data_IF_768542197045
#
_entry.id   IF_768542197045
#
_cell.length_a   1.000
_cell.length_b   1.000
_cell.length_c   1.000
_cell.angle_alpha   90.00
_cell.angle_beta   90.00
_cell.angle_gamma   90.00
#
_symmetry.space_group_name_H-M   'P 1'
#
loop_
_entity.id
_entity.type
_entity.pdbx_description
1 polymer ?
#
# COMPACT_ATOMS: atom_id res chain seq x y z
N UNK A 1 0.64 -70.20 47.09
CA UNK A 1 0.01 -71.07 46.87
C UNK A 1 -0.66 -70.38 45.86
N UNK A 2 -0.14 -70.88 44.22
CA UNK A 2 -1.04 -72.28 43.79
C UNK A 2 -2.51 -72.31 43.46
N UNK A 3 -2.44 -72.19 42.36
CA UNK A 3 -3.56 -72.93 41.55
C UNK A 3 -4.74 -72.18 40.27
N UNK A 4 -4.27 -72.31 39.36
CA UNK A 4 -4.45 -72.97 38.08
C UNK A 4 -6.02 -73.30 37.26
N UNK A 5 -6.09 -72.84 36.58
CA UNK A 5 -6.91 -73.59 35.43
C UNK A 5 -8.41 -73.34 34.69
N UNK A 6 -8.02 -72.66 33.73
CA UNK A 6 -8.62 -73.20 32.33
C UNK A 6 -10.36 -73.12 31.85
N UNK A 7 -9.84 -72.47 30.76
CA UNK A 7 -10.88 -72.92 29.40
C UNK A 7 -12.20 -72.99 29.66
N UNK A 8 -12.92 -72.25 28.38
CA UNK A 8 -14.01 -72.47 27.70
C UNK A 8 -13.84 -71.63 26.13
N UNK A 9 -13.76 -72.31 25.09
CA UNK A 9 -13.81 -71.75 23.89
C UNK A 9 -15.53 -71.37 23.69
N UNK A 10 -15.59 -70.40 23.17
CA UNK A 10 -16.88 -69.79 22.41
C UNK A 10 -16.98 -69.07 21.39
N UNK A 11 -17.02 -69.49 20.47
CA UNK A 11 -16.44 -68.57 19.40
C UNK A 11 -18.14 -67.91 18.70
N UNK A 12 -18.33 -66.32 19.05
CA UNK A 12 -19.10 -65.96 17.83
C UNK A 12 -18.51 -64.86 17.23
N UNK A 13 -18.01 -64.79 15.58
CA UNK A 13 -17.68 -63.90 14.67
C UNK A 13 -18.65 -62.53 14.52
N UNK A 14 -18.27 -61.72 14.95
CA UNK A 14 -18.66 -60.58 14.84
C UNK A 14 -18.00 -59.66 13.41
N UNK A 15 -18.55 -60.31 12.81
CA UNK A 15 -18.30 -59.14 11.32
C UNK A 15 -18.15 -57.28 11.81
N UNK A 16 -17.50 -56.95 11.95
CA UNK A 16 -17.28 -55.50 11.94
C UNK A 16 -16.96 -54.77 10.45
N UNK A 17 -17.76 -54.09 10.23
CA UNK A 17 -18.29 -53.61 9.40
C UNK A 17 -17.46 -52.51 9.38
N UNK A 18 -16.54 -52.54 8.22
CA UNK A 18 -15.40 -51.33 8.55
C UNK A 18 -16.33 -50.11 7.79
N UNK A 19 -17.13 -49.11 8.46
CA UNK A 19 -17.31 -48.09 8.13
C UNK A 19 -16.60 -46.89 7.19
N UNK A 20 -16.39 -47.33 5.96
CA UNK A 20 -15.75 -46.10 5.30
C UNK A 20 -16.14 -44.97 5.80
N UNK A 21 -15.56 -44.36 6.54
CA UNK A 21 -15.52 -42.65 7.03
C UNK A 21 -15.29 -42.07 5.25
N UNK A 22 -15.78 -41.01 5.44
CA UNK A 22 -15.55 -40.31 3.75
C UNK A 22 -14.49 -39.45 4.39
N UNK A 23 -13.16 -39.73 3.86
CA UNK A 23 -12.14 -39.18 4.57
C UNK A 23 -12.43 -37.43 3.76
N UNK A 24 -12.32 -36.19 4.43
CA UNK A 24 -12.29 -35.06 4.42
C UNK A 24 -11.32 -35.14 3.23
N UNK A 25 -12.17 -34.65 1.70
CA UNK A 25 -11.79 -34.81 0.99
C UNK A 25 -10.60 -32.79 0.90
N UNK A 26 -9.42 -33.61 1.40
CA UNK A 26 -7.97 -32.03 1.53
C UNK A 26 -8.40 -31.85 0.36
N UNK A 27 -9.14 -30.08 0.33
CA UNK A 27 -8.37 -29.17 -0.72
C UNK A 27 -7.06 -29.81 -1.75
N UNK A 28 -7.62 -30.23 -3.05
CA UNK A 28 -6.20 -30.67 -3.93
C UNK A 28 -5.52 -29.40 -4.69
N UNK A 29 -4.53 -29.50 -3.64
CA UNK A 29 -3.07 -28.68 -4.22
C UNK A 29 -3.37 -28.42 -5.76
N UNK A 30 -3.89 -27.18 -6.44
CA UNK A 30 -3.59 -27.20 -8.18
C UNK A 30 -2.26 -26.46 -7.97
N UNK A 31 -0.99 -27.00 -8.67
CA UNK A 31 0.19 -25.98 -9.35
C UNK A 31 -0.37 -25.08 -10.17
N UNK A 32 -0.33 -23.93 -10.41
CA UNK A 32 -0.53 -22.82 -11.03
C UNK A 32 0.90 -22.64 -12.35
N UNK A 33 0.91 -22.71 -13.30
CA UNK A 33 2.12 -22.69 -14.07
C UNK A 33 2.83 -21.54 -13.79
N UNK A 34 3.95 -21.29 -14.10
CA UNK A 34 5.12 -20.61 -13.93
C UNK A 34 5.22 -19.41 -12.66
N UNK A 35 3.92 -20.28 -11.39
CA UNK A 35 4.16 -19.89 -9.84
C UNK A 35 5.56 -20.43 -9.50
N UNK A 36 6.32 -19.66 -8.96
CA UNK A 36 7.40 -20.19 -8.27
C UNK A 36 7.08 -21.14 -6.97
N UNK A 37 7.23 -21.66 -7.22
CA UNK A 37 7.70 -23.06 -5.65
C UNK A 37 7.84 -22.31 -4.46
N UNK A 38 8.88 -21.00 -4.27
CA UNK A 38 9.08 -20.56 -3.32
C UNK A 38 9.39 -19.03 -3.64
N UNK A 39 8.51 -18.03 -2.93
CA UNK A 39 8.90 -16.77 -2.91
C UNK A 39 9.44 -15.65 -1.51
N UNK A 40 10.04 -14.67 -1.57
CA UNK A 40 10.11 -13.75 -0.95
C UNK A 40 9.72 -12.65 -0.71
N UNK A 41 8.87 -12.21 0.32
CA UNK A 41 8.00 -10.67 0.10
C UNK A 41 8.30 -9.90 0.97
N UNK A 42 9.30 -8.48 0.88
CA UNK A 42 9.12 -7.49 1.93
C UNK A 42 8.16 -6.79 2.13
N UNK A 43 7.46 -6.73 3.42
CA UNK A 43 6.71 -6.15 4.19
C UNK A 43 6.49 -5.25 5.19
N UNK A 44 5.92 -4.80 6.00
CA UNK A 44 5.70 -3.87 6.94
C UNK A 44 6.44 -4.70 8.42
N UNK A 45 6.28 -4.01 9.38
CA UNK A 45 6.58 -4.35 10.75
C UNK A 45 5.97 -6.08 11.48
N UNK A 46 6.61 -6.86 11.65
CA UNK A 46 6.21 -8.49 11.90
C UNK A 46 4.84 -8.34 12.55
N UNK A 47 4.17 -7.47 13.70
CA UNK A 47 3.14 -7.38 14.22
C UNK A 47 2.21 -6.53 13.16
N UNK A 48 2.91 -5.51 12.56
CA UNK A 48 2.06 -5.07 11.70
C UNK A 48 0.74 -4.93 10.99
N UNK A 49 -0.27 -4.65 10.74
CA UNK A 49 -1.56 -4.15 9.69
C UNK A 49 -1.42 -4.57 8.47
N UNK A 50 0.17 -3.97 7.82
CA UNK A 50 0.68 -4.44 6.79
C UNK A 50 1.25 -6.09 6.06
N UNK A 51 1.77 -6.53 7.43
CA UNK A 51 2.60 -7.83 7.54
C UNK A 51 1.33 -8.89 7.78
N UNK A 52 0.23 -8.75 8.38
CA UNK A 52 -1.20 -9.51 8.42
C UNK A 52 -2.03 -9.82 7.14
N UNK A 53 -1.75 -9.16 6.49
CA UNK A 53 -2.99 -8.74 5.43
C UNK A 53 -1.74 -9.15 4.61
N UNK A 54 -0.71 -8.92 4.16
CA UNK A 54 0.17 -9.96 3.13
C UNK A 54 0.57 -11.34 3.55
N UNK A 55 -0.13 -11.97 5.30
CA UNK A 55 0.27 -13.24 5.48
C UNK A 55 -1.04 -14.05 4.99
N UNK A 56 -2.09 -13.28 5.23
CA UNK A 56 -3.41 -13.99 4.75
C UNK A 56 -3.67 -14.04 3.41
N UNK A 57 -2.73 -13.28 2.49
CA UNK A 57 -2.62 -13.49 0.80
C UNK A 57 -1.61 -14.57 0.51
N UNK A 58 -0.91 -14.47 0.98
CA UNK A 58 0.51 -15.40 1.03
C UNK A 58 -0.33 -16.80 1.92
N UNK A 59 -1.19 -17.40 2.74
CA UNK A 59 -1.23 -18.34 3.10
C UNK A 59 -2.70 -18.93 2.31
N UNK A 60 -3.28 -18.24 1.52
CA UNK A 60 -4.37 -18.33 0.90
C UNK A 60 -3.59 -18.57 -0.60
N UNK A 61 -2.30 -18.03 -1.52
CA UNK A 61 -2.06 -18.80 -2.39
C UNK A 61 -1.13 -19.83 -1.88
N UNK A 62 -0.03 -20.22 -0.76
CA UNK A 62 0.28 -21.59 -0.30
C UNK A 62 -0.71 -22.59 -0.27
N UNK A 63 -2.39 -22.64 0.34
CA UNK A 63 -2.75 -23.37 0.74
C UNK A 63 -3.25 -23.76 -1.14
N UNK A 64 -3.53 -23.30 -1.70
CA UNK A 64 -4.00 -23.44 -3.91
C UNK A 64 -3.55 -23.62 -4.23
N UNK A 65 -1.98 -23.45 -4.04
CA UNK A 65 -0.92 -23.73 -5.12
C UNK A 65 0.10 -25.02 -4.65
N UNK A 66 0.42 -24.44 -3.30
CA UNK A 66 1.72 -25.37 -2.41
C UNK A 66 2.66 -24.35 -2.91
N UNK A 67 2.84 -22.88 -3.38
CA UNK A 67 3.94 -22.03 -3.00
C UNK A 67 3.75 -21.53 -1.85
N UNK A 68 5.41 -21.91 -1.45
CA UNK A 68 5.62 -20.92 -0.23
C UNK A 68 6.33 -19.84 -0.22
N UNK A 69 5.21 -18.80 0.33
CA UNK A 69 6.23 -17.70 0.95
C UNK A 69 6.35 -17.36 1.87
N UNK A 70 7.61 -16.63 1.72
CA UNK A 70 8.14 -16.04 2.93
C UNK A 70 7.78 -15.09 3.40
N UNK A 71 7.72 -13.92 4.07
CA UNK A 71 7.35 -12.66 4.32
C UNK A 71 9.02 -12.45 5.52
N UNK A 72 9.41 -11.30 5.08
CA UNK A 72 10.60 -10.58 5.41
C UNK A 72 10.38 -8.89 5.83
N UNK A 73 10.05 -8.84 7.17
CA UNK A 73 9.65 -7.85 8.07
C UNK A 73 10.78 -6.75 7.48
N UNK A 74 10.10 -5.59 7.44
CA UNK A 74 11.24 -4.68 7.84
C UNK A 74 10.38 -3.40 8.45
N UNK A 75 11.18 -2.84 9.67
CA UNK A 75 10.86 -1.74 10.38
C UNK A 75 10.44 -0.28 9.59
N UNK A 76 10.92 0.09 8.92
CA UNK A 76 11.20 0.93 7.79
C UNK A 76 10.51 1.01 6.07
N UNK A 77 9.72 1.73 5.87
CA UNK A 77 9.74 2.33 3.85
C UNK A 77 10.92 2.35 3.54
N UNK A 78 12.48 2.39 3.98
CA UNK A 78 13.73 2.47 2.87
C UNK A 78 13.93 1.13 3.16
N UNK A 79 13.99 0.27 4.35
CA UNK A 79 14.08 -1.13 4.46
C UNK A 79 14.10 -1.56 3.59
N UNK A 80 12.46 -1.59 3.45
CA UNK A 80 11.55 -2.59 2.33
C UNK A 80 11.85 -2.59 0.90
N UNK A 81 12.45 -1.16 0.40
CA UNK A 81 13.15 -0.98 -0.72
C UNK A 81 13.86 -1.51 -1.03
N UNK A 82 14.72 -1.28 -0.28
CA UNK A 82 16.59 -1.48 0.12
C UNK A 82 16.55 -2.91 -0.16
N UNK A 83 15.82 -3.85 0.37
CA UNK A 83 15.28 -6.04 0.33
C UNK A 83 14.89 -5.89 -0.91
N UNK A 84 14.33 -5.28 -1.84
CA UNK A 84 14.37 -5.23 -3.41
C UNK A 84 15.05 -4.97 -4.26
N UNK A 85 15.63 -4.25 -3.71
CA UNK A 85 16.99 -3.53 -4.48
C UNK A 85 18.18 -4.37 -4.89
N UNK A 86 18.11 -4.90 -3.22
CA UNK A 86 19.54 -5.90 -3.13
C UNK A 86 18.69 -7.07 -3.62
N UNK A 87 17.51 -7.01 -4.42
CA UNK A 87 17.41 -9.08 -4.52
C UNK A 87 17.13 -9.92 -3.66
N UNK A 88 16.83 -9.49 -2.51
CA UNK A 88 17.00 -10.13 -1.23
C UNK A 88 15.62 -10.88 -1.01
N UNK A 89 14.35 -10.03 -1.83
CA UNK A 89 13.23 -10.53 -1.69
C UNK A 89 12.67 -10.47 -3.08
N UNK A 90 12.08 -11.64 -3.57
CA UNK A 90 11.61 -11.31 -5.26
C UNK A 90 10.03 -10.21 -5.21
N UNK A 91 9.45 -10.07 -4.24
CA UNK A 91 8.25 -9.26 -4.33
C UNK A 91 8.27 -7.78 -2.95
N UNK A 92 7.87 -6.99 -3.24
CA UNK A 92 7.40 -5.98 -1.90
C UNK A 92 6.44 -5.09 -1.89
N UNK A 93 5.70 -4.74 -0.80
CA UNK A 93 4.41 -4.53 -0.58
C UNK A 93 4.67 -2.87 -0.23
N UNK A 94 4.57 -2.21 -1.12
CA UNK A 94 5.00 -1.08 -0.58
C UNK A 94 4.13 0.33 -0.91
N UNK A 95 3.97 1.46 -0.07
CA UNK A 95 3.05 2.56 0.06
C UNK A 95 4.14 3.53 -0.62
N UNK A 96 3.59 4.83 -0.29
CA UNK A 96 4.40 5.83 -0.68
C UNK A 96 5.78 5.87 -1.33
N UNK A 97 6.36 4.84 -0.47
CA UNK A 97 7.93 5.02 -0.84
C UNK A 97 8.35 4.42 -2.18
N UNK A 98 7.25 3.83 -2.76
CA UNK A 98 7.32 3.00 -3.66
C UNK A 98 7.43 4.36 -5.30
N UNK A 99 6.71 5.26 -4.97
CA UNK A 99 6.21 6.71 -5.51
C UNK A 99 7.77 7.18 -5.25
N UNK A 100 8.18 7.36 -3.94
CA UNK A 100 9.71 8.30 -3.78
C UNK A 100 10.88 7.08 -4.58
N UNK A 101 10.77 6.48 -4.55
CA UNK A 101 12.06 5.24 -4.73
C UNK A 101 11.79 5.95 -6.73
N UNK A 102 10.21 4.91 -7.52
CA UNK A 102 10.99 5.28 -8.58
C UNK A 102 10.87 7.00 -9.27
N UNK A 103 10.88 8.12 -8.32
CA UNK A 103 10.80 9.16 -8.82
C UNK A 103 12.18 10.13 -8.43
N UNK A 104 13.07 9.26 -7.66
CA UNK A 104 14.35 9.39 -7.20
C UNK A 104 14.40 10.58 -6.15
N UNK A 105 13.23 10.59 -4.79
CA UNK A 105 12.81 11.31 -3.68
C UNK A 105 13.71 11.23 -2.46
N UNK A 106 13.78 12.03 -1.62
CA UNK A 106 14.03 11.99 -0.56
C UNK A 106 15.39 11.23 -0.35
N UNK A 107 15.19 9.61 0.71
CA UNK A 107 16.50 8.94 0.88
C UNK A 107 16.89 8.55 -0.56
N UNK A 108 15.95 8.19 -1.85
CA UNK A 108 16.61 8.15 -2.86
C UNK A 108 17.26 9.15 -3.73
N UNK A 109 17.23 10.12 -3.31
CA UNK A 109 18.60 10.91 -4.18
C UNK A 109 19.95 10.67 -3.38
N UNK A 110 20.45 9.54 -4.12
CA UNK A 110 21.91 9.33 -3.16
C UNK A 110 22.66 8.52 -4.61
N UNK A 111 24.31 8.56 -4.49
CA UNK A 111 24.75 8.17 -5.71
C UNK A 111 24.62 6.81 -6.39
N UNK A 112 23.61 5.09 -5.30
CA UNK A 112 23.69 4.22 -5.46
C UNK A 112 22.12 4.26 -5.42
N UNK A 113 21.46 4.95 -5.46
CA UNK A 113 20.09 5.21 -5.87
C UNK A 113 19.57 5.40 -7.52
N UNK A 114 18.72 7.28 -6.90
CA UNK A 114 18.17 7.27 -8.42
C UNK A 114 16.75 7.32 -8.70
N UNK A 115 15.48 7.45 -9.48
CA UNK A 115 14.71 6.74 -9.93
C UNK A 115 15.32 5.43 -10.59
N UNK A 116 14.14 4.61 -9.69
CA UNK A 116 14.16 3.17 -9.84
C UNK A 116 13.11 3.06 -11.15
N UNK A 117 13.52 1.62 -11.51
CA UNK A 117 12.61 1.16 -12.65
C UNK A 117 11.53 -0.09 -12.00
N UNK A 118 10.56 0.39 -11.59
CA UNK A 118 9.86 -0.53 -10.61
C UNK A 118 8.21 -0.16 -11.04
N UNK A 119 7.87 -1.74 -11.22
CA UNK A 119 6.47 -1.94 -12.11
C UNK A 119 5.47 -2.27 -10.62
N UNK A 120 4.07 -2.15 -10.69
CA UNK A 120 3.22 -2.96 -9.51
C UNK A 120 2.56 -4.27 -10.35
N UNK A 121 2.03 -4.96 -9.56
CA UNK A 121 0.93 -5.95 -10.18
C UNK A 121 -0.30 -5.73 -9.87
N UNK A 122 -0.86 -5.44 -8.16
CA UNK A 122 -2.33 -4.96 -7.68
C UNK A 122 -1.78 -3.76 -6.84
N UNK A 123 -2.94 -3.20 -5.93
CA UNK A 123 -2.70 -2.17 -5.34
C UNK A 123 -4.03 -2.28 -4.24
N UNK A 124 -4.11 -2.05 -3.04
CA UNK A 124 -5.59 -1.93 -2.71
C UNK A 124 -5.76 -0.52 -2.60
N UNK A 125 -7.04 0.14 -2.39
CA UNK A 125 -7.82 1.23 -2.22
C UNK A 125 -7.46 1.85 -0.06
N UNK A 126 -6.39 3.19 -0.37
CA UNK A 126 -6.35 3.17 1.07
C UNK A 126 -7.08 4.77 0.97
N UNK A 127 -7.31 5.75 1.68
CA UNK A 127 -7.43 6.98 2.08
C UNK A 127 -7.35 7.62 3.23
N UNK A 128 -6.92 8.96 2.83
CA UNK A 128 -7.10 10.59 4.04
C UNK A 128 -7.22 11.07 3.67
N UNK A 129 -7.54 12.26 4.78
CA UNK A 129 -7.94 13.74 4.69
C UNK A 129 -7.24 13.99 5.84
N UNK A 130 -7.24 15.89 6.82
CA UNK A 130 -7.17 16.35 7.85
C UNK A 130 -8.60 15.75 8.69
N UNK A 131 -8.53 15.19 9.44
CA UNK A 131 -9.42 15.37 10.52
C UNK A 131 -9.42 16.75 11.82
N UNK A 132 -10.62 16.29 12.06
CA UNK A 132 -10.47 17.41 13.44
C UNK A 132 -11.65 17.26 14.63
N UNK A 133 -11.09 17.91 15.84
CA UNK A 133 -12.48 17.39 17.01
C UNK A 133 -13.63 18.10 16.71
N UNK A 134 -14.35 17.21 17.50
CA UNK A 134 -15.95 17.30 16.85
C UNK A 134 -15.96 18.74 17.78
N UNK A 135 -16.86 20.03 17.28
CA UNK A 135 -17.27 20.73 18.04
C UNK A 135 -15.79 22.13 17.79
N UNK A 136 -14.76 21.58 17.12
CA UNK A 136 -13.56 22.59 17.03
C UNK A 136 -13.78 23.71 15.88
N UNK A 137 -15.01 23.95 15.37
CA UNK A 137 -15.77 24.96 14.14
C UNK A 137 -14.74 24.38 12.86
N UNK A 138 -14.39 23.82 12.44
CA UNK A 138 -13.48 22.79 11.79
C UNK A 138 -14.59 21.85 10.71
N UNK A 139 -14.97 22.69 9.46
CA UNK A 139 -15.96 22.09 8.71
C UNK A 139 -15.37 21.55 6.98
N UNK A 140 -14.34 22.74 6.94
CA UNK A 140 -13.73 21.98 5.02
C UNK A 140 -12.47 22.95 5.95
N UNK A 141 -12.10 22.77 4.43
CA UNK A 141 -9.99 23.11 4.45
C UNK A 141 -9.84 24.13 4.84
N UNK A 142 -10.94 24.68 4.63
CA UNK A 142 -10.68 26.38 4.60
C UNK A 142 -10.57 26.67 6.18
N UNK A 143 -11.26 26.49 6.70
CA UNK A 143 -11.32 26.73 8.09
C UNK A 143 -10.63 26.40 8.72
N UNK A 144 -9.32 25.78 8.62
CA UNK A 144 -7.61 25.31 9.55
C UNK A 144 -6.89 26.37 9.54
N UNK A 145 -7.10 27.53 8.33
CA UNK A 145 -6.44 28.73 8.19
C UNK A 145 -6.32 29.40 9.70
N UNK A 146 -4.96 29.65 10.66
CA UNK A 146 -4.46 30.35 11.68
C UNK A 146 -5.29 28.80 12.73
N UNK A 147 -5.09 27.31 12.45
CA UNK A 147 -5.90 26.67 13.70
C UNK A 147 -4.21 26.05 13.76
N UNK A 148 -4.24 25.15 15.26
CA UNK A 148 -3.36 24.46 15.40
C UNK A 148 -2.88 23.78 14.50
N UNK A 149 -2.24 23.19 13.78
CA UNK A 149 -1.74 21.89 13.10
C UNK A 149 -0.97 21.42 13.49
N UNK A 150 -1.17 19.70 13.15
CA UNK A 150 -0.44 18.98 13.98
C UNK A 150 0.63 17.87 12.60
N UNK A 151 1.95 18.39 12.79
CA UNK A 151 2.42 17.89 11.92
C UNK A 151 3.77 16.15 12.13
N UNK A 152 4.21 15.99 11.57
CA UNK A 152 5.04 14.41 11.90
C UNK A 152 6.16 14.85 11.01
N UNK A 153 7.02 15.37 10.88
CA UNK A 153 7.99 15.14 9.65
C UNK A 153 8.94 13.33 8.99
N UNK A 154 8.55 13.16 10.87
CA UNK A 154 9.53 11.56 10.44
C UNK A 154 8.44 10.76 9.61
N UNK A 155 7.04 11.13 9.35
CA UNK A 155 6.28 10.21 8.34
C UNK A 155 6.07 10.81 7.04
N UNK A 156 7.52 10.31 6.64
CA UNK A 156 7.55 11.52 4.87
C UNK A 156 5.90 11.40 4.08
N UNK A 157 5.65 9.74 4.18
CA UNK A 157 4.57 9.65 2.80
C UNK A 157 3.52 10.37 3.60
N UNK A 158 2.80 10.42 5.48
CA UNK A 158 1.75 11.21 5.70
C UNK A 158 2.26 13.10 5.18
N UNK A 159 3.26 13.44 5.38
CA UNK A 159 3.92 14.98 5.25
C UNK A 159 3.84 15.11 3.83
N UNK A 160 4.45 13.60 3.23
CA UNK A 160 4.43 14.48 1.50
C UNK A 160 3.07 14.99 0.80
N UNK A 161 1.86 13.58 1.23
CA UNK A 161 0.47 13.87 0.85
C UNK A 161 -0.02 15.36 1.75
N UNK A 162 0.32 15.07 2.59
CA UNK A 162 -0.79 15.93 3.10
C UNK A 162 0.03 18.20 3.24
N UNK A 163 1.27 18.22 2.37
CA UNK A 163 1.96 19.08 1.99
C UNK A 163 0.88 19.30 0.55
N UNK A 164 1.04 18.39 -0.68
CA UNK A 164 -0.16 18.79 -1.59
C UNK A 164 -1.03 18.60 -1.52
N UNK A 165 -1.76 18.31 -0.34
CA UNK A 165 -3.46 18.41 -0.29
C UNK A 165 -4.14 19.96 0.25
N UNK A 166 -2.61 20.48 1.06
CA UNK A 166 -2.80 21.93 1.53
C UNK A 166 -2.47 22.71 0.38
N UNK A 167 -1.29 22.45 -0.53
CA UNK A 167 -1.03 23.37 -1.56
C UNK A 167 -1.84 23.31 -2.66
N UNK A 168 -2.71 22.19 -2.87
CA UNK A 168 -4.01 22.14 -3.51
C UNK A 168 -5.39 22.83 -3.20
N UNK A 169 -5.05 23.34 -1.53
CA UNK A 169 -6.55 23.86 -1.08
C UNK A 169 -5.98 25.08 -1.13
N UNK A 170 -4.79 25.70 -1.40
CA UNK A 170 -4.42 27.09 -1.46
C UNK A 170 -4.20 27.40 0.10
N UNK A 171 -3.55 26.64 0.92
CA UNK A 171 -3.18 26.95 2.19
C UNK A 171 -1.92 26.82 2.43
N UNK A 172 -1.23 27.71 2.78
CA UNK A 172 0.68 27.75 3.13
C UNK A 172 0.61 27.38 4.23
N UNK A 173 1.94 26.79 4.74
CA UNK A 173 2.12 26.63 6.05
C UNK A 173 2.47 27.99 7.22
N UNK A 174 3.03 28.47 6.29
CA UNK A 174 2.24 30.35 7.29
C UNK A 174 0.85 30.79 7.92
N UNK A 175 -0.26 30.11 6.79
CA UNK A 175 -1.53 30.15 7.38
C UNK A 175 -1.67 29.21 8.30
N UNK A 176 -0.86 28.58 9.11
CA UNK A 176 -1.37 27.61 10.23
C UNK A 176 -0.32 27.78 11.21
N UNK A 177 -0.69 26.98 12.27
CA UNK A 177 -0.09 27.10 13.57
C UNK A 177 1.00 25.94 13.48
N UNK A 178 2.26 25.33 12.93
CA UNK A 178 2.02 24.09 13.32
C UNK A 178 2.95 23.40 14.68
N UNK A 179 2.26 22.96 15.13
CA UNK A 179 2.93 21.73 15.98
C UNK A 179 3.38 20.53 15.75
N UNK A 180 4.61 20.28 15.85
CA UNK A 180 5.41 19.13 15.54
C UNK A 180 5.42 17.68 16.15
N UNK A 181 5.43 16.83 16.08
CA UNK A 181 5.26 15.58 16.77
C UNK A 181 6.06 14.55 15.93
N UNK A 182 6.79 13.63 16.99
CA UNK A 182 7.73 12.69 16.42
C UNK A 182 7.19 11.39 16.09
N UNK A 183 5.98 11.33 16.31
CA UNK A 183 5.09 9.66 16.25
C UNK A 183 3.52 10.75 15.96
N UNK A 184 2.86 10.15 14.42
CA UNK A 184 1.56 10.31 14.16
C UNK A 184 0.33 9.94 15.54
N UNK A 185 0.69 8.58 16.36
CA UNK A 185 0.22 8.51 16.91
C UNK A 185 -0.07 9.54 18.65
N UNK A 186 1.34 9.85 18.91
CA UNK A 186 0.93 11.40 19.75
C UNK A 186 0.45 12.46 18.96
N UNK A 187 0.71 12.88 18.11
CA UNK A 187 -0.40 13.59 17.20
C UNK A 187 -1.79 14.12 17.17
N UNK A 188 -1.88 12.99 17.19
CA UNK A 188 -3.91 11.93 17.57
C UNK A 188 -3.99 12.35 18.93
N UNK A 189 -2.94 11.79 19.49
CA UNK A 189 -3.64 11.88 21.15
C UNK A 189 -3.72 13.32 21.66
N UNK A 190 -2.65 14.25 20.98
CA UNK A 190 -2.73 15.48 21.56
C UNK A 190 -3.92 16.68 20.39
N UNK A 191 -4.38 15.71 19.38
CA UNK A 191 -5.82 16.06 19.01
C UNK A 191 -6.97 15.82 19.73
N UNK A 192 -7.06 14.96 20.20
CA UNK A 192 -8.11 14.52 21.29
C UNK A 192 -7.66 15.31 22.97
N UNK A 193 -6.71 15.38 23.17
CA UNK A 193 -6.53 16.33 24.29
C UNK A 193 -6.97 17.91 24.41
N UNK A 194 -7.34 18.36 22.92
CA UNK A 194 -7.23 19.89 22.31
C UNK A 194 -6.12 20.20 22.22
N UNK A 195 -5.06 20.01 22.75
CA UNK A 195 -3.61 20.65 22.15
C UNK A 195 -3.59 21.31 21.07
N UNK A 196 -4.16 20.68 19.73
CA UNK A 196 -4.24 21.11 18.33
C UNK A 196 -5.64 21.04 18.40
N UNK A 197 -5.26 21.56 16.92
CA UNK A 197 -6.99 21.84 15.81
C UNK A 197 -7.54 20.90 14.94
N UNK A 198 -6.61 20.17 14.34
CA UNK A 198 -6.19 19.39 13.30
C UNK A 198 -5.06 18.63 13.02
N UNK A 199 -5.26 17.51 12.37
CA UNK A 199 -4.08 16.48 12.18
C UNK A 199 -4.80 16.03 10.83
N UNK A 200 -3.33 15.49 9.68
CA UNK A 200 -3.83 14.69 8.87
C UNK A 200 -3.79 13.66 9.41
N UNK A 201 -4.74 12.71 8.51
CA UNK A 201 -5.03 10.82 8.99
C UNK A 201 -5.35 10.23 7.98
N UNK A 202 -4.80 8.80 8.11
CA UNK A 202 -5.24 7.65 7.63
C UNK A 202 -6.22 7.05 7.62
N UNK A 203 -7.25 6.60 6.93
CA UNK A 203 -8.52 5.98 7.44
C UNK A 203 -8.22 4.38 7.88
N UNK A 204 -7.34 3.52 7.74
CA UNK A 204 -6.53 2.40 8.45
C UNK A 204 -5.24 2.28 9.15
N UNK A 205 -5.17 4.16 9.73
CA UNK A 205 -4.50 3.80 10.68
C UNK A 205 -4.94 3.26 12.04
N UNK A 206 -3.83 2.19 12.52
CA UNK A 206 -4.59 1.96 14.04
C UNK A 206 -4.57 3.00 14.92
N UNK A 207 -3.98 3.95 15.10
CA UNK A 207 -3.78 5.27 15.56
C UNK A 207 -5.09 5.88 15.61
N UNK A 208 -5.55 6.13 14.25
CA UNK A 208 -7.02 6.80 14.06
C UNK A 208 -8.45 6.06 14.94
N UNK A 209 -8.20 4.17 14.60
CA UNK A 209 -8.67 3.62 15.46
C UNK A 209 -8.83 3.80 17.04
N UNK A 210 -7.86 3.93 17.65
CA UNK A 210 -7.54 3.78 18.85
C UNK A 210 -8.58 5.33 18.96
N UNK A 211 -7.68 6.30 18.57
CA UNK A 211 -8.86 7.68 18.52
C UNK A 211 -10.34 7.74 19.02
N UNK A 212 -10.64 7.14 17.84
CA UNK A 212 -11.93 6.56 17.52
C UNK A 212 -12.91 5.96 18.69
N UNK A 213 -12.30 4.87 19.12
CA UNK A 213 -12.60 3.78 20.29
C UNK A 213 -12.72 4.64 21.38
N UNK A 214 -11.80 5.80 21.72
CA UNK A 214 -11.36 6.61 23.05
C UNK A 214 -12.76 7.32 23.32
N UNK A 215 -13.81 7.67 22.27
CA UNK A 215 -14.88 8.36 22.65
C UNK A 215 -14.89 9.96 22.28
N UNK A 216 -13.73 10.30 22.02
CA UNK A 216 -13.36 11.56 21.20
C UNK A 216 -13.68 11.64 20.28
N UNK A 217 -14.89 11.88 19.23
CA UNK A 217 -15.81 11.88 18.03
C UNK A 217 -14.44 13.15 17.55
N UNK A 218 -14.02 12.37 15.87
CA UNK A 218 -13.18 12.96 15.40
C UNK A 218 -14.23 13.08 14.46
N UNK A 219 -13.72 14.18 13.73
CA UNK A 219 -14.36 14.83 12.58
C UNK A 219 -13.59 14.82 10.95
N UNK A 220 -14.06 13.63 9.68
CA UNK A 220 -13.23 13.92 8.65
C UNK A 220 -13.56 15.24 8.04
N UNK A 221 -12.45 16.01 7.21
CA UNK A 221 -12.70 17.14 6.82
C UNK A 221 -13.07 16.25 5.29
N UNK A 222 -14.48 16.50 4.62
CA UNK A 222 -14.32 16.20 3.24
C UNK A 222 -13.82 17.04 2.18
N UNK A 223 -13.58 16.52 0.90
CA UNK A 223 -12.53 17.12 -0.10
C UNK A 223 -13.72 17.43 -1.16
N UNK A 224 -13.62 18.35 -2.24
CA UNK A 224 -14.72 18.86 -2.98
C UNK A 224 -14.35 17.81 -4.35
N UNK A 225 -14.79 17.04 -3.79
CA UNK A 225 -15.21 15.46 -4.91
C UNK A 225 -15.35 16.25 -6.67
N UNK A 226 -16.15 16.65 -6.35
CA UNK A 226 -16.25 17.48 -8.09
C UNK A 226 -15.54 18.59 -8.58
N UNK A 227 -14.22 18.87 -7.96
CA UNK A 227 -13.63 20.34 -8.17
C UNK A 227 -12.53 19.78 -8.52
N UNK A 228 -12.79 19.93 -10.05
CA UNK A 228 -11.89 18.99 -10.96
C UNK A 228 -10.30 19.85 -10.86
N UNK A 229 -10.73 21.48 -10.36
CA UNK A 229 -9.22 22.00 -10.38
C UNK A 229 -9.13 22.25 -9.43
N UNK A 230 -9.36 21.99 -8.41
CA UNK A 230 -9.02 21.19 -6.71
C UNK A 230 -7.85 20.05 -7.61
N UNK A 231 -8.46 18.70 -8.10
CA UNK A 231 -8.22 17.89 -8.00
C UNK A 231 -6.93 18.04 -9.23
N UNK A 232 -7.25 18.78 -10.30
CA UNK A 232 -5.91 18.60 -11.27
C UNK A 232 -4.71 19.24 -10.77
N UNK A 233 -4.81 20.47 -9.45
CA UNK A 233 -3.60 20.87 -8.74
C UNK A 233 -3.28 19.77 -8.14
N UNK A 234 -3.94 19.28 -7.40
CA UNK A 234 -3.56 18.14 -6.10
C UNK A 234 -2.33 17.00 -6.91
N UNK A 235 -3.05 16.51 -8.05
CA UNK A 235 -2.69 15.48 -8.98
C UNK A 235 -1.30 15.98 -9.77
N UNK A 236 -0.59 17.09 -10.01
CA UNK A 236 0.24 17.92 -10.60
C UNK A 236 1.36 17.33 -9.20
N UNK A 237 1.19 17.69 -8.41
CA UNK A 237 2.02 17.11 -6.73
C UNK A 237 1.89 16.36 -6.68
N UNK A 238 0.88 15.28 -6.43
CA UNK A 238 0.74 13.86 -6.02
C UNK A 238 -0.31 13.19 -7.35
N UNK A 239 0.54 12.50 -8.31
CA UNK A 239 -0.32 12.43 -9.55
C UNK A 239 -1.39 10.39 -9.11
N UNK A 240 -0.86 10.21 -7.89
CA UNK A 240 -1.50 8.77 -7.11
C UNK A 240 -2.59 8.90 -6.74
N UNK A 241 -2.97 10.48 -6.33
CA UNK A 241 -4.00 10.78 -5.81
C UNK A 241 -5.13 11.07 -7.06
N UNK A 242 -6.54 10.40 -6.01
CA UNK A 242 -8.11 10.22 -6.85
C UNK A 242 -9.01 10.51 -5.74
N UNK A 243 -9.86 11.15 -6.21
CA UNK A 243 -11.20 11.33 -5.43
C UNK A 243 -11.97 9.89 -5.01
N UNK A 244 -12.19 9.81 -3.51
CA UNK A 244 -12.68 8.37 -3.46
C UNK A 244 -13.57 8.61 -2.47
N UNK A 245 -14.15 7.86 -2.18
CA UNK A 245 -16.04 8.46 -1.51
C UNK A 245 -15.13 6.93 -0.72
N UNK A 246 -15.04 7.13 0.75
CA UNK A 246 -14.75 5.76 2.06
C UNK A 246 -16.16 5.75 2.73
N UNK A 247 -16.38 4.19 2.45
CA UNK A 247 -17.38 3.85 3.05
C UNK A 247 -17.10 2.86 4.49
N UNK A 248 -15.82 2.88 4.97
CA UNK A 248 -15.43 2.11 5.99
C UNK A 248 -14.32 2.59 6.87
N UNK A 249 -14.37 2.97 7.87
CA UNK A 249 -13.28 3.42 9.17
C UNK A 249 -13.80 4.17 9.99
N UNK A 250 -12.82 4.47 11.21
CA UNK A 250 -13.23 5.40 12.24
C UNK A 250 -14.16 6.79 11.86
N UNK A 251 -15.44 6.24 12.47
CA UNK A 251 -16.34 7.33 12.07
C UNK A 251 -16.90 7.58 10.94
N UNK A 252 -16.66 6.62 9.54
CA UNK A 252 -17.30 6.33 8.47
C UNK A 252 -18.30 4.74 8.55
N UNK A 253 -18.71 5.39 7.61
CA UNK A 253 -19.73 3.92 7.37
C UNK A 253 -20.88 4.29 6.34
N UNK A 254 -21.44 2.72 5.77
CA UNK A 254 -22.23 2.84 4.16
C UNK A 254 -22.98 4.03 4.22
N UNK A 255 -24.04 4.04 5.74
CA UNK A 255 -24.82 5.22 5.95
C UNK A 255 -24.08 6.71 5.92
N UNK A 256 -23.11 6.61 6.05
CA UNK A 256 -22.46 7.96 6.26
C UNK A 256 -20.91 8.13 6.00
N UNK A 257 -20.85 8.01 4.13
CA UNK A 257 -19.64 7.93 3.65
C UNK A 257 -19.19 8.82 3.67
N UNK A 258 -18.26 9.09 3.16
CA UNK A 258 -16.54 10.43 3.23
C UNK A 258 -16.09 10.52 1.73
N UNK A 259 -15.73 12.09 1.58
CA UNK A 259 -15.51 12.11 -0.19
C UNK A 259 -13.57 12.85 0.66
N UNK A 260 -12.99 11.99 0.39
CA UNK A 260 -11.90 11.69 0.87
C UNK A 260 -10.60 11.86 -0.20
N UNK A 261 -8.75 12.02 0.21
CA UNK A 261 -8.45 11.67 -0.94
C UNK A 261 -7.90 9.98 -1.09
N UNK A 262 -8.21 9.32 -2.28
CA UNK A 262 -7.96 7.64 -2.77
C UNK A 262 -6.68 7.70 -2.97
N UNK A 263 -5.77 6.84 -2.41
CA UNK A 263 -4.52 6.39 -3.49
C UNK A 263 -4.38 4.74 -2.83
N UNK A 264 -3.03 4.26 -3.95
CA UNK A 264 -3.48 2.51 -3.81
C UNK A 264 -1.93 2.39 -2.73
N UNK A 265 -2.09 1.90 -1.35
CA UNK A 265 -1.19 1.46 -0.67
C UNK A 265 -1.84 -0.04 0.28
N UNK A 266 -1.49 -0.96 -0.01
CA UNK A 266 0.05 -1.14 -0.23
C UNK A 266 0.33 -1.62 -1.89
N UNK A 267 0.86 -1.55 -2.60
CA UNK A 267 0.86 -1.60 -4.13
C UNK A 267 2.29 -2.98 -4.46
N UNK A 268 1.44 -4.06 -4.65
CA UNK A 268 2.38 -5.21 -4.93
C UNK A 268 3.24 -4.87 -6.00
N UNK A 269 5.06 -4.73 -5.33
CA UNK A 269 6.21 -4.10 -6.77
C UNK A 269 6.74 -5.04 -6.51
N UNK A 270 7.65 -5.26 -7.78
CA UNK A 270 8.56 -5.25 -8.49
C UNK A 270 9.41 -4.77 -9.24
N UNK A 271 10.94 -5.00 -9.72
CA UNK A 271 11.71 -4.66 -11.05
C UNK A 271 10.72 -5.06 -12.04
N UNK A 272 11.39 -3.76 -13.28
CA UNK A 272 10.86 -4.08 -14.36
C UNK A 272 11.22 -5.20 -14.88
N UNK A 273 12.58 -5.96 -14.84
CA UNK A 273 12.93 -6.79 -15.48
C UNK A 273 12.23 -7.95 -14.62
N UNK A 274 11.60 -7.96 -13.94
CA UNK A 274 11.10 -9.38 -13.28
C UNK A 274 10.46 -10.42 -14.49
N UNK A 275 10.56 -11.46 -14.37
CA UNK A 275 9.68 -12.37 -15.61
C UNK A 275 8.32 -12.28 -15.78
N UNK A 276 8.22 -11.92 -17.10
CA UNK A 276 6.67 -11.85 -17.46
C UNK A 276 5.57 -13.16 -17.41
N UNK A 277 6.36 -14.17 -17.37
CA UNK A 277 5.11 -14.99 -16.87
C UNK A 277 5.38 -15.20 -14.78
N UNK A 278 6.54 -15.05 -14.87
CA UNK A 278 6.14 -15.29 -13.42
C UNK A 278 5.43 -14.06 -12.67
N UNK A 279 5.34 -12.65 -12.97
CA UNK A 279 4.51 -11.52 -12.59
C UNK A 279 3.32 -11.80 -12.95
N UNK A 280 2.89 -12.61 -14.27
CA UNK A 280 1.31 -12.84 -14.63
C UNK A 280 0.72 -13.90 -13.84
N UNK A 281 1.62 -14.92 -13.03
CA UNK A 281 1.51 -16.17 -12.55
C UNK A 281 0.96 -15.31 -10.50
N UNK A 282 2.08 -14.69 -10.66
CA UNK A 282 1.76 -14.01 -9.01
C UNK A 282 0.66 -13.07 -8.89
N UNK A 283 0.14 -12.21 -10.04
CA UNK A 283 -1.11 -11.92 -9.81
C UNK A 283 -2.57 -12.54 -10.24
N UNK A 284 -2.12 -13.23 -11.28
CA UNK A 284 -3.31 -14.12 -11.06
C UNK A 284 -3.65 -15.06 -9.94
N UNK A 285 -2.38 -15.35 -9.18
CA UNK A 285 -2.49 -16.18 -7.76
C UNK A 285 -2.83 -15.34 -6.69
N UNK A 286 -2.68 -13.59 -6.82
CA UNK A 286 -3.50 -13.20 -5.82
C UNK A 286 -4.91 -12.63 -6.18
N UNK A 287 -5.34 -12.33 -7.17
CA UNK A 287 -6.61 -12.07 -7.68
C UNK A 287 -7.90 -13.65 -7.76
N UNK A 288 -7.18 -14.73 -7.89
CA UNK A 288 -7.91 -15.81 -8.33
C UNK A 288 -8.65 -16.52 -7.18
N UNK A 289 -7.32 -16.16 -5.98
CA UNK A 289 -7.60 -16.62 -4.74
C UNK A 289 -8.55 -15.59 -3.70
N UNK A 290 -9.01 -14.66 -4.30
CA UNK A 290 -9.42 -13.33 -3.26
C UNK A 290 -10.57 -14.04 -2.24
N UNK A 291 -11.03 -15.30 -2.56
CA UNK A 291 -12.20 -15.61 -1.85
C UNK A 291 -11.84 -16.53 -0.49
N UNK A 292 -10.41 -16.73 -0.54
CA UNK A 292 -9.45 -17.75 0.50
C UNK A 292 -8.99 -16.80 1.50
N UNK A 293 -9.05 -15.83 0.99
CA UNK A 293 -8.11 -14.83 2.11
C UNK A 293 -8.83 -13.61 2.69
N UNK A 294 -10.27 -13.08 1.92
CA UNK A 294 -10.82 -12.11 1.68
C UNK A 294 -11.65 -11.92 3.55
N UNK A 295 -12.04 -12.66 3.96
CA UNK A 295 -12.46 -12.90 5.13
C UNK A 295 -11.90 -12.63 6.37
N UNK A 296 -10.61 -12.93 6.54
CA UNK A 296 -9.10 -12.97 7.03
C UNK A 296 -9.25 -11.30 8.11
N UNK A 297 -9.19 -10.25 7.23
CA UNK A 297 -9.43 -8.96 8.11
C UNK A 297 -10.03 -8.17 6.40
N UNK A 298 -11.02 -7.17 7.36
CA UNK A 298 -12.01 -6.08 6.66
C UNK A 298 -11.22 -5.85 5.80
N UNK A 299 -10.09 -5.41 5.85
CA UNK A 299 -9.33 -4.41 4.66
C UNK A 299 -8.78 -5.15 3.28
N UNK A 300 -9.13 -6.37 3.68
CA UNK A 300 -9.24 -7.80 2.25
C UNK A 300 -9.65 -7.65 1.87
N UNK A 301 -11.01 -6.82 1.62
CA UNK A 301 -11.81 -7.10 0.65
C UNK A 301 -11.39 -5.88 -0.41
N UNK A 302 -10.18 -5.03 -0.57
CA UNK A 302 -10.07 -4.02 -1.04
C UNK A 302 -8.98 -4.90 -2.32
N UNK A 303 -8.78 -5.89 -2.09
CA UNK A 303 -8.20 -6.73 -2.81
C UNK A 303 -8.69 -7.25 -4.13
N UNK A 304 -10.03 -7.34 -4.33
CA UNK A 304 -10.72 -7.53 -5.16
C UNK A 304 -10.59 -6.87 -6.38
N UNK A 305 -11.02 -7.64 -7.66
CA UNK A 305 -10.97 -7.29 -9.09
C UNK A 305 -12.69 -6.64 -8.96
N UNK A 306 -12.47 -5.54 -10.21
CA UNK A 306 -11.05 -4.68 -10.54
C UNK A 306 -10.85 -3.08 -9.58
N UNK A 307 -10.95 -3.66 -8.51
CA UNK A 307 -10.91 -2.71 -7.39
C UNK A 307 -9.31 -2.58 -7.23
N UNK A 308 -8.72 -3.43 -7.09
CA UNK A 308 -7.06 -3.81 -6.88
C UNK A 308 -6.57 -3.59 -8.16
N UNK A 309 -7.24 -3.47 -9.55
CA UNK A 309 -6.36 -3.48 -10.71
C UNK A 309 -6.62 -1.73 -11.30
N UNK A 310 -7.29 -1.08 -10.37
CA UNK A 310 -7.43 0.26 -11.10
C UNK A 310 -6.39 1.56 -10.95
N UNK A 311 -6.38 2.84 -11.68
CA UNK A 311 -5.12 3.77 -11.68
C UNK A 311 -6.31 5.13 -10.96
N UNK A 312 -5.69 5.98 -10.40
CA UNK A 312 -3.67 6.25 -10.72
C UNK A 312 -3.00 4.91 -9.71
N UNK A 313 -1.92 4.64 -10.08
CA UNK A 313 -1.26 4.33 -9.07
C UNK A 313 0.31 4.94 -8.43
N UNK A 314 0.49 4.54 -8.01
CA UNK A 314 2.35 4.55 -7.59
C UNK A 314 3.73 4.42 -8.60
N UNK A 315 3.55 3.85 -9.64
CA UNK A 315 3.87 2.98 -10.24
C UNK A 315 3.02 2.54 -11.39
N UNK A 316 4.00 1.94 -12.75
CA UNK A 316 3.14 1.37 -13.69
C UNK A 316 3.14 0.03 -13.30
N UNK A 317 2.53 -0.10 -14.59
CA UNK A 317 1.84 -1.94 -14.01
C UNK A 317 2.79 -2.38 -15.28
N UNK A 318 3.08 -4.14 -14.48
CA UNK A 318 4.22 -5.03 -15.20
C UNK A 318 3.29 -5.83 -16.08
N UNK A 319 4.11 -5.59 -17.35
CA UNK A 319 3.27 -6.31 -18.63
C UNK A 319 2.79 -7.97 -18.60
N UNK A 320 3.27 -8.80 -17.19
CA UNK A 320 2.72 -9.49 -16.70
C UNK A 320 1.47 -9.65 -16.00
N UNK A 321 1.55 -8.53 -15.71
CA UNK A 321 0.14 -8.03 -14.69
C UNK A 321 -0.95 -7.77 -15.80
N UNK A 322 -0.66 -7.19 -16.77
CA UNK A 322 -1.61 -6.24 -17.86
C UNK A 322 -1.90 -7.62 -18.99
N UNK A 323 -0.73 -8.37 -19.15
CA UNK A 323 -1.84 -9.37 -19.65
C UNK A 323 -3.05 -9.94 -18.69
N UNK A 324 -2.44 -9.87 -17.44
CA UNK A 324 -3.46 -10.88 -16.65
C UNK A 324 -5.14 -10.10 -16.90
N UNK A 325 -5.16 -8.88 -16.67
CA UNK A 325 -5.47 -8.00 -16.63
C UNK A 325 -6.99 -8.12 -17.20
N UNK A 326 -5.65 -8.15 -18.78
CA UNK A 326 -6.65 -7.79 -20.13
C UNK A 326 -7.89 -9.21 -20.33
N UNK A 327 -6.92 -10.01 -20.02
CA UNK A 327 -7.43 -11.81 -19.63
C UNK A 327 -8.68 -11.69 -19.07
N UNK A 328 -8.98 -11.01 -17.96
CA UNK A 328 -10.11 -10.60 -16.72
C UNK A 328 -10.97 -9.74 -17.19
N UNK A 329 -10.82 -8.92 -18.64
CA UNK A 329 -11.51 -8.07 -19.27
C UNK A 329 -11.22 -6.52 -18.24
N UNK A 330 -10.41 -6.29 -17.09
CA UNK A 330 -10.17 -5.19 -16.47
C UNK A 330 -9.60 -4.04 -17.19
N UNK A 331 -8.29 -4.74 -17.48
CA UNK A 331 -7.88 -3.56 -18.75
C UNK A 331 -8.87 -2.56 -19.58
N UNK A 332 -8.68 -1.55 -19.11
CA UNK A 332 -9.22 -0.55 -20.58
C UNK A 332 -8.24 0.19 -20.70
N UNK A 333 -8.83 1.17 -22.49
CA UNK A 333 -8.00 2.21 -22.72
C UNK A 333 -7.87 3.28 -21.87
N UNK A 334 -8.75 3.40 -21.11
CA UNK A 334 -8.23 4.39 -20.00
C UNK A 334 -6.50 3.87 -19.15
N UNK A 335 -6.78 2.77 -19.05
CA UNK A 335 -5.83 2.32 -18.40
C UNK A 335 -4.37 1.94 -19.03
N UNK A 336 -4.49 2.16 -20.26
CA UNK A 336 -4.03 2.23 -21.23
C UNK A 336 -3.19 3.30 -21.51
N UNK A 337 -3.84 4.52 -21.47
CA UNK A 337 -3.39 5.94 -21.79
C UNK A 337 -2.96 6.33 -20.62
N UNK A 338 -3.10 5.97 -19.27
CA UNK A 338 -2.53 6.21 -17.97
C UNK A 338 -1.46 5.35 -17.97
N UNK A 339 -1.24 4.19 -18.20
CA UNK A 339 -0.12 3.53 -18.32
C UNK A 339 1.19 4.21 -19.28
N UNK A 340 0.73 4.33 -20.25
CA UNK A 340 1.88 4.59 -21.46
C UNK A 340 2.23 7.14 -21.12
N UNK A 341 1.59 7.52 -20.21
CA UNK A 341 1.91 8.33 -19.70
C UNK A 341 2.81 8.51 -18.10
N UNK A 342 2.37 7.29 -17.48
CA UNK A 342 3.65 7.28 -16.31
C UNK A 342 4.76 6.61 -16.82
N UNK A 343 4.47 5.65 -17.88
CA UNK A 343 6.02 4.81 -18.35
C UNK A 343 7.08 5.78 -19.05
N UNK A 344 5.99 7.21 -19.75
CA UNK A 344 7.15 8.01 -20.04
C UNK A 344 7.87 9.54 -19.18
N UNK A 345 6.90 8.83 -18.17
CA UNK A 345 6.93 10.46 -16.86
C UNK A 345 8.94 9.07 -16.49
N UNK A 346 8.36 8.13 -15.61
CA UNK A 346 9.62 7.37 -15.41
C UNK A 346 10.57 7.13 -16.19
N UNK A 347 10.74 6.70 -17.69
CA UNK A 347 11.46 7.31 -18.51
C UNK A 347 12.10 8.63 -18.69
N UNK A 348 11.53 9.46 -18.74
CA UNK A 348 12.23 10.90 -18.56
C UNK A 348 13.27 11.39 -16.84
N UNK A 349 12.32 10.82 -16.00
CA UNK A 349 13.38 10.69 -15.12
C UNK A 349 14.04 9.84 -15.11
N UNK A 350 14.23 8.51 -14.93
CA UNK A 350 15.77 8.04 -15.33
C UNK A 350 16.81 8.26 -16.19
N UNK A 351 16.35 8.94 -17.07
CA UNK A 351 17.43 9.35 -18.20
C UNK A 351 17.91 10.45 -17.69
N UNK A 352 17.05 11.74 -17.21
CA UNK A 352 17.38 12.40 -16.39
C UNK A 352 18.28 12.44 -15.87
N UNK A 353 18.52 11.74 -14.83
CA UNK A 353 19.28 11.29 -13.37
C UNK A 353 20.47 10.54 -14.11
N UNK A 354 20.41 10.06 -14.99
CA UNK A 354 21.37 9.13 -15.86
C UNK A 354 22.09 10.55 -16.42
N UNK A 355 21.76 11.08 -17.22
CA UNK A 355 22.66 12.33 -17.83
C UNK A 355 23.88 13.76 -16.77
N UNK A 356 22.87 13.72 -15.67
CA UNK A 356 23.11 14.82 -14.46
C UNK A 356 24.41 13.62 -13.71
N UNK A 357 24.24 12.57 -13.84
CA UNK A 357 24.76 11.47 -12.74
C UNK A 357 26.58 11.00 -13.72
N UNK A 358 26.26 11.63 -15.18
CA UNK A 358 27.31 11.25 -15.97
C UNK A 358 28.32 12.29 -15.87
N UNK A 359 28.28 13.54 -15.64
CA UNK A 359 29.09 14.73 -15.06
C UNK A 359 29.94 14.56 -13.91
N UNK A 360 31.13 14.39 -14.30
CA UNK A 360 32.47 14.09 -13.32
C UNK A 360 32.53 14.91 -11.73
N UNK A 361 31.70 16.23 -11.49
CA UNK A 361 31.69 16.67 -10.23
C UNK A 361 30.61 15.83 -9.58
N UNK A 362 29.73 15.46 -9.85
CA UNK A 362 28.64 14.60 -9.72
C UNK A 362 28.59 13.76 -9.26
N UNK A 363 29.59 12.88 -9.62
CA UNK A 363 29.89 11.30 -9.06
C UNK A 363 29.74 11.17 -7.82
N UNK A 364 30.99 11.99 -7.24
CA UNK A 364 31.52 12.41 -5.80
C UNK A 364 30.53 12.91 -4.98
N UNK A 365 29.67 13.74 -5.46
CA UNK A 365 28.55 14.47 -4.59
C UNK A 365 28.23 13.47 -3.38
N UNK A 366 27.48 14.30 -2.48
CA UNK A 366 26.92 13.71 -1.50
C UNK A 366 25.40 13.95 -1.70
N UNK A 367 24.68 13.08 -0.78
CA UNK A 367 23.29 12.83 -0.78
C UNK A 367 22.55 14.22 -1.08
N UNK A 368 22.80 15.68 0.03
CA UNK A 368 22.62 16.36 -0.03
C UNK A 368 22.64 17.33 -1.70
N UNK A 369 24.16 17.36 -1.73
CA UNK A 369 24.23 18.12 -3.01
C UNK A 369 23.82 17.51 -4.07
N UNK A 370 23.50 15.99 -4.44
CA UNK A 370 22.77 15.68 -5.13
C UNK A 370 21.20 16.06 -5.22
N UNK A 371 20.45 16.01 -3.72
CA UNK A 371 19.29 16.73 -3.69
C UNK A 371 19.11 18.14 -4.14
N UNK A 372 20.13 18.88 -4.15
CA UNK A 372 20.22 20.37 -5.00
C UNK A 372 20.19 20.51 -6.07
N UNK A 373 20.58 19.63 -6.85
CA UNK A 373 20.56 19.26 -8.56
C UNK A 373 19.46 18.69 -8.92
N UNK A 374 19.22 17.74 -8.20
CA UNK A 374 17.87 16.88 -8.78
C UNK A 374 16.61 17.33 -9.01
N UNK A 375 16.26 17.90 -7.94
CA UNK A 375 14.97 18.09 -7.28
C UNK A 375 14.83 19.69 -8.31
N UNK A 376 15.47 20.59 -8.58
CA UNK A 376 15.17 21.29 -9.62
C UNK A 376 15.43 20.87 -11.03
N UNK A 377 15.99 19.76 -11.51
CA UNK A 377 15.96 19.23 -13.10
C UNK A 377 14.80 18.23 -12.37
N UNK A 378 14.59 17.45 -11.45
CA UNK A 378 13.08 16.63 -11.85
C UNK A 378 11.68 17.82 -12.47
N UNK A 379 11.54 19.06 -11.69
CA UNK A 379 10.46 19.73 -12.06
C UNK A 379 10.31 20.39 -12.97
N UNK A 380 12.08 20.51 -13.78
CA UNK A 380 12.14 20.98 -15.47
C UNK A 380 11.48 19.60 -16.07
N UNK A 381 12.01 18.56 -15.66
CA UNK A 381 11.22 17.18 -16.78
C UNK A 381 9.69 17.10 -16.58
N UNK A 382 9.63 17.12 -15.27
CA UNK A 382 7.55 17.38 -15.42
C UNK A 382 7.34 18.04 -15.70
N UNK A 383 7.41 19.35 -15.73
CA UNK A 383 7.15 20.89 -16.64
C UNK A 383 6.81 20.36 -18.57
N UNK A 384 7.99 19.60 -18.84
CA UNK A 384 7.79 19.50 -20.20
C UNK A 384 6.94 17.99 -20.75
N UNK A 385 6.74 17.43 -19.71
CA UNK A 385 5.39 16.44 -19.84
C UNK A 385 4.44 16.59 -19.95
#
# INVERSE_FOLDING_TARGET
MTLTRRAYLGGMSAAIGAGLMPGTAGAQVKPLPNLPSTMIWSVGDDDGPRYREAQAIAEAISKAHGTRIRLQASENAFGRMEQLKERQVTHALLGTEAYFAAEGLFSYVAPTWGPQDLRCLLGRMSSMSIVAREGSGIAKLQDIKGKRFARTPRNLALTFRTDALLDAAGIASKDLTIVEFERTSDALTALAAGDVDCAAAVTTAASVQALHASADAIVWIELPATDKEFWSRLQRSLPLALPFVEDTGPGISKAAPKALMGYRDPVVTVYADAAELEVYAVTRAIADNFELYQGALPILSRWELPQSAGFPTSLPYHDGAIRFLKEKSVWSADHQRWQEGIMRRQGRLRQGWAEMMAKEPVKSATAAALAELWIPRRAEILKSL
#
